data_IF_617995699804
#
_entry.id   IF_617995699804
#
_cell.length_a   1.000
_cell.length_b   1.000
_cell.length_c   1.000
_cell.angle_alpha   90.00
_cell.angle_beta   90.00
_cell.angle_gamma   90.00
#
_symmetry.space_group_name_H-M   'P 1'
#
loop_
_entity.id
_entity.type
_entity.pdbx_description
1 polymer ?
#
# COMPACT_ATOMS: atom_id res chain seq x y z
N UNK A 1 16.21 19.38 -17.35
CA UNK A 1 15.19 18.42 -17.27
C UNK A 1 13.68 19.28 -17.30
N UNK A 2 13.31 19.23 -16.63
CA UNK A 2 12.23 20.15 -15.95
C UNK A 2 11.28 20.93 -17.13
N UNK A 3 12.52 21.62 -17.99
CA UNK A 3 11.79 22.31 -19.13
C UNK A 3 11.71 21.68 -20.56
N UNK A 4 12.74 20.63 -20.24
CA UNK A 4 12.55 19.97 -21.67
C UNK A 4 11.33 19.41 -21.82
N UNK A 5 11.50 18.23 -20.32
CA UNK A 5 9.97 17.52 -20.28
C UNK A 5 8.16 18.32 -20.76
N UNK A 6 8.56 20.30 -20.19
CA UNK A 6 7.52 20.93 -20.17
C UNK A 6 6.93 20.95 -21.78
N UNK A 7 8.48 21.41 -22.20
CA UNK A 7 8.36 21.24 -23.98
C UNK A 7 7.72 19.68 -24.73
N UNK A 8 8.13 18.50 -23.81
CA UNK A 8 7.60 17.42 -24.56
C UNK A 8 6.04 16.93 -24.49
N UNK A 9 5.85 17.49 -23.18
CA UNK A 9 4.14 17.33 -23.14
C UNK A 9 3.23 18.50 -23.66
N UNK A 10 3.89 19.42 -23.93
CA UNK A 10 3.12 20.11 -24.41
C UNK A 10 1.88 21.01 -23.80
N UNK A 11 0.85 20.76 -25.00
CA UNK A 11 -0.53 21.98 -24.42
C UNK A 11 -1.37 20.94 -24.08
N UNK A 12 -0.94 19.36 -24.35
CA UNK A 12 -1.65 18.30 -24.26
C UNK A 12 -2.60 18.11 -22.77
N UNK A 13 -4.23 18.63 -23.29
CA UNK A 13 -5.29 17.91 -22.12
C UNK A 13 -5.67 16.63 -21.67
N UNK A 14 -4.39 15.75 -21.91
CA UNK A 14 -4.50 14.43 -21.66
C UNK A 14 -4.17 14.05 -19.94
N UNK A 15 -4.61 12.87 -19.61
CA UNK A 15 -3.94 12.96 -18.14
C UNK A 15 -2.55 12.40 -17.80
N UNK A 16 -2.20 13.44 -17.08
CA UNK A 16 -0.18 13.00 -16.82
C UNK A 16 -0.50 12.43 -16.01
N UNK A 17 0.52 11.02 -16.44
CA UNK A 17 0.64 9.98 -15.33
C UNK A 17 2.24 10.19 -14.89
N UNK A 18 2.59 11.11 -13.99
CA UNK A 18 4.23 10.92 -13.07
C UNK A 18 4.46 9.74 -12.87
N UNK A 19 4.90 8.76 -13.19
CA UNK A 19 5.19 7.53 -12.47
C UNK A 19 6.46 7.52 -12.03
N UNK A 20 6.96 7.38 -10.81
CA UNK A 20 7.93 7.75 -10.38
C UNK A 20 8.80 6.41 -9.84
N UNK A 21 9.65 5.52 -10.70
CA UNK A 21 10.03 4.62 -10.69
C UNK A 21 11.67 4.88 -10.18
N UNK A 22 11.53 5.87 -8.84
CA UNK A 22 12.70 6.63 -8.54
C UNK A 22 12.78 5.90 -7.13
N UNK A 23 14.47 6.61 -6.26
CA UNK A 23 14.26 6.29 -4.81
C UNK A 23 13.76 7.43 -4.26
N UNK A 24 12.50 6.75 -2.59
CA UNK A 24 11.98 7.44 -2.11
C UNK A 24 12.12 8.64 -1.74
N UNK A 25 13.38 9.11 -1.44
CA UNK A 25 13.83 10.25 -1.01
C UNK A 25 13.91 11.39 -2.35
N UNK A 26 13.46 10.91 -3.39
CA UNK A 26 13.47 11.59 -4.35
C UNK A 26 11.69 12.16 -4.54
N UNK A 27 10.73 11.78 -4.14
CA UNK A 27 9.38 11.54 -4.65
C UNK A 27 9.02 12.97 -3.96
N UNK A 28 9.25 13.96 -2.84
CA UNK A 28 9.22 15.27 -2.42
C UNK A 28 9.95 16.16 -3.25
N UNK A 29 11.09 16.25 -3.93
CA UNK A 29 11.43 16.69 -4.80
C UNK A 29 11.56 16.98 -6.22
N UNK A 30 11.00 15.50 -6.88
CA UNK A 30 9.69 15.66 -8.11
C UNK A 30 8.37 16.49 -8.08
N UNK A 31 8.01 16.01 -7.10
CA UNK A 31 6.38 16.27 -6.98
C UNK A 31 6.36 18.11 -6.60
N UNK A 32 7.60 18.61 -6.34
CA UNK A 32 7.65 20.05 -5.96
C UNK A 32 7.98 20.70 -7.15
N UNK A 33 9.17 20.11 -8.09
CA UNK A 33 9.35 20.68 -9.39
C UNK A 33 8.64 20.21 -10.46
N UNK A 34 7.60 19.53 -10.36
CA UNK A 34 6.94 19.53 -11.29
C UNK A 34 5.61 20.61 -10.91
N UNK A 35 5.55 21.05 -9.88
CA UNK A 35 4.64 22.44 -9.42
C UNK A 35 4.95 23.33 -9.68
N UNK A 36 6.52 23.92 -9.36
CA UNK A 36 7.45 24.84 -9.62
C UNK A 36 7.50 25.02 -11.51
N UNK A 37 7.07 24.30 -12.32
CA UNK A 37 7.32 24.14 -13.44
C UNK A 37 6.26 24.41 -14.22
N UNK A 38 4.88 24.45 -13.57
CA UNK A 38 3.22 24.41 -13.87
C UNK A 38 2.77 23.17 -14.86
N UNK A 39 3.87 21.86 -13.99
CA UNK A 39 3.40 20.49 -14.42
C UNK A 39 2.10 19.93 -13.86
N UNK A 40 1.44 20.10 -12.91
CA UNK A 40 0.78 19.40 -12.33
C UNK A 40 -0.37 20.96 -12.74
N UNK A 41 -1.33 19.39 -13.23
CA UNK A 41 -2.88 20.09 -13.72
C UNK A 41 -3.90 19.47 -12.76
N UNK A 42 -5.18 19.78 -12.90
CA UNK A 42 -6.80 19.18 -12.50
C UNK A 42 -6.26 17.79 -12.99
N UNK A 43 -6.09 17.37 -14.37
CA UNK A 43 -5.99 16.06 -14.89
C UNK A 43 -4.57 15.05 -14.69
N UNK A 44 -3.65 15.77 -14.08
CA UNK A 44 -1.96 14.86 -13.47
C UNK A 44 -2.26 13.85 -12.11
N UNK A 45 -1.97 13.26 -12.48
CA UNK A 45 -1.77 11.36 -11.72
C UNK A 45 0.03 11.63 -11.12
N UNK A 46 -0.31 11.46 -9.71
CA UNK A 46 1.53 11.01 -9.60
C UNK A 46 1.34 9.24 -8.92
N UNK A 47 2.26 8.61 -9.32
CA UNK A 47 2.32 7.29 -9.04
C UNK A 47 3.74 7.06 -7.79
N UNK A 48 3.11 6.44 -6.80
CA UNK A 48 4.61 6.55 -5.99
C UNK A 48 4.60 4.86 -5.66
N UNK A 49 5.95 4.57 -5.51
CA UNK A 49 6.42 3.36 -5.55
C UNK A 49 6.47 3.18 -4.00
N UNK A 50 6.35 1.72 -3.72
CA UNK A 50 6.57 1.25 -1.97
C UNK A 50 8.67 2.09 -2.41
N UNK A 51 9.09 2.06 -0.76
CA UNK A 51 8.56 2.27 0.17
C UNK A 51 7.69 3.79 0.95
N UNK A 52 6.80 4.06 1.25
CA UNK A 52 6.46 5.00 1.87
C UNK A 52 6.57 5.57 3.29
N UNK A 53 7.97 6.01 3.37
CA UNK A 53 8.49 6.15 4.67
C UNK A 53 9.21 4.85 5.51
N UNK A 54 9.15 4.83 6.57
CA UNK A 54 9.99 3.40 7.25
C UNK A 54 9.46 3.47 8.69
N UNK A 55 8.75 4.37 9.11
CA UNK A 55 8.22 4.96 10.45
C UNK A 55 7.00 5.65 10.10
N UNK A 56 6.11 6.29 10.99
CA UNK A 56 5.06 7.04 11.05
C UNK A 56 5.37 8.45 11.10
N UNK A 57 6.51 8.63 11.46
CA UNK A 57 6.87 10.01 11.65
C UNK A 57 7.15 10.43 9.95
N UNK A 58 8.39 9.20 9.26
CA UNK A 58 8.91 9.31 8.07
C UNK A 58 7.51 9.52 6.88
N UNK A 59 6.71 8.16 7.01
CA UNK A 59 5.36 8.41 6.30
C UNK A 59 4.26 9.27 6.20
N UNK A 60 4.21 10.15 7.30
CA UNK A 60 4.05 11.67 7.41
C UNK A 60 4.47 12.96 6.82
N UNK A 61 5.28 12.94 6.80
CA UNK A 61 6.40 13.69 6.41
C UNK A 61 6.68 13.65 4.47
N UNK A 62 6.55 12.20 4.15
CA UNK A 62 6.40 11.81 3.01
C UNK A 62 5.25 12.17 2.60
N UNK A 63 4.39 12.01 2.93
CA UNK A 63 2.81 12.34 2.16
C UNK A 63 2.33 13.30 2.46
N UNK A 64 2.81 14.40 3.27
CA UNK A 64 2.89 16.08 3.72
C UNK A 64 3.64 16.70 2.79
N UNK A 65 4.68 16.11 2.01
CA UNK A 65 5.02 16.65 1.10
C UNK A 65 4.92 16.50 -0.21
N UNK A 66 4.08 15.53 -0.12
CA UNK A 66 3.62 15.50 -1.97
C UNK A 66 2.22 16.16 -1.55
N UNK A 67 1.72 15.73 -0.84
CA UNK A 67 0.49 16.57 -0.27
C UNK A 67 0.20 18.00 -0.26
N UNK A 68 1.32 18.84 -0.59
CA UNK A 68 1.41 20.34 -0.61
C UNK A 68 1.16 20.19 -2.18
N UNK A 69 1.56 19.88 -2.45
CA UNK A 69 1.64 19.69 -4.43
C UNK A 69 0.39 19.29 -5.21
N UNK A 70 -0.10 17.67 -4.71
CA UNK A 70 -1.16 17.53 -5.76
C UNK A 70 -1.93 16.82 -4.44
N UNK A 71 -3.82 17.17 -4.66
CA UNK A 71 -4.31 16.75 -4.27
C UNK A 71 -4.53 14.80 -4.03
N UNK A 72 -5.18 14.59 -2.97
CA UNK A 72 -4.82 13.10 -2.70
C UNK A 72 -6.02 12.55 -3.47
N UNK A 73 -7.12 12.92 -4.43
CA UNK A 73 -7.29 12.14 -5.52
C UNK A 73 -6.15 11.89 -7.21
N UNK A 74 -5.09 12.74 -6.52
CA UNK A 74 -4.21 12.88 -7.50
C UNK A 74 -3.01 11.88 -7.54
N UNK A 75 -2.97 11.35 -6.09
CA UNK A 75 -2.20 10.42 -5.49
C UNK A 75 -2.29 8.94 -5.48
N UNK A 76 -1.76 8.63 -6.28
CA UNK A 76 -1.50 6.52 -6.55
C UNK A 76 -0.29 6.06 -5.59
N UNK A 77 -0.78 5.48 -4.22
CA UNK A 77 0.10 5.13 -3.85
C UNK A 77 0.40 3.70 -4.29
N UNK A 78 1.56 3.01 -4.55
CA UNK A 78 1.12 1.82 -5.27
C UNK A 78 1.50 0.37 -3.91
N UNK A 79 0.39 -0.73 -4.22
CA UNK A 79 0.37 -2.06 -3.45
C UNK A 79 0.19 -2.89 -4.87
N UNK A 80 1.01 -3.34 -4.78
CA UNK A 80 0.93 -4.37 -6.37
C UNK A 80 -0.40 -5.51 -6.01
N UNK A 81 -0.33 -5.89 -4.70
CA UNK A 81 -0.94 -7.44 -4.34
C UNK A 81 -2.52 -6.89 -4.45
N UNK A 82 -3.08 -5.25 -4.40
CA UNK A 82 -4.48 -4.86 -4.77
C UNK A 82 -4.20 -4.90 -6.55
N UNK A 83 -3.48 -5.09 -7.19
CA UNK A 83 -3.76 -5.32 -8.70
C UNK A 83 -4.14 -6.97 -9.01
N UNK A 84 -3.65 -7.92 -7.66
CA UNK A 84 -4.19 -9.45 -8.22
C UNK A 84 -5.74 -9.88 -8.64
N UNK A 85 -6.07 -10.27 -9.48
CA UNK A 85 -6.97 -10.83 -9.64
C UNK A 85 -7.60 -11.29 -8.14
N UNK A 86 -7.29 -12.43 -7.60
CA UNK A 86 -7.65 -13.27 -6.75
C UNK A 86 -7.89 -12.34 -5.55
N UNK A 87 -7.01 -11.06 -5.42
CA UNK A 87 -7.25 -10.12 -4.43
C UNK A 87 -9.03 -9.39 -4.44
N UNK A 88 -8.48 -8.99 -5.32
CA UNK A 88 -9.86 -8.00 -6.45
C UNK A 88 -11.47 -8.74 -6.15
N UNK A 89 -10.85 -10.46 -6.38
CA UNK A 89 -12.09 -10.98 -6.08
C UNK A 89 -12.73 -11.52 -4.42
N UNK A 90 -11.76 -10.91 -3.68
CA UNK A 90 -12.26 -11.00 -2.15
C UNK A 90 -13.56 -10.52 -1.87
N UNK A 91 -13.74 -9.03 -2.83
CA UNK A 91 -15.17 -7.92 -2.53
C UNK A 91 -16.32 -8.62 -3.28
N UNK A 92 -16.18 -9.61 -4.33
CA UNK A 92 -17.47 -9.98 -5.06
C UNK A 92 -17.47 -11.21 -4.04
N UNK A 93 -16.64 -12.48 -3.76
CA UNK A 93 -16.66 -13.17 -2.90
C UNK A 93 -17.84 -12.93 -1.56
N UNK A 94 -17.46 -11.59 -0.53
CA UNK A 94 -18.02 -11.56 0.36
C UNK A 94 -18.87 -10.81 0.37
N UNK A 95 -19.14 -10.03 -0.53
CA UNK A 95 -20.75 -8.64 -0.79
C UNK A 95 -21.62 -9.16 -1.70
N UNK A 96 -20.87 -10.10 -3.13
CA UNK A 96 -22.08 -10.35 -4.01
C UNK A 96 -22.68 -12.10 -3.47
N UNK A 97 -22.24 -12.21 -2.32
CA UNK A 97 -22.96 -13.53 -2.28
C UNK A 97 -23.76 -14.11 -0.55
N UNK A 98 -25.44 -13.89 -1.14
CA UNK A 98 -26.36 -14.09 0.30
C UNK A 98 -25.82 -15.34 1.10
N UNK A 99 -24.94 -16.17 0.23
CA UNK A 99 -24.71 -17.07 1.20
C UNK A 99 -23.29 -17.37 2.20
N UNK A 100 -22.66 -16.23 2.06
CA UNK A 100 -21.70 -16.08 2.34
C UNK A 100 -21.68 -15.01 3.48
N UNK A 101 -22.09 -13.58 3.46
CA UNK A 101 -22.66 -12.59 4.39
C UNK A 101 -22.80 -12.83 5.66
N UNK A 102 -23.72 -13.67 5.39
CA UNK A 102 -24.23 -13.90 7.31
C UNK A 102 -23.48 -14.83 7.68
N UNK A 103 -22.31 -15.52 7.26
CA UNK A 103 -21.32 -16.15 7.97
C UNK A 103 -20.22 -15.54 7.84
N UNK A 104 -20.15 -14.63 7.78
CA UNK A 104 -18.52 -13.51 7.98
C UNK A 104 -18.51 -13.12 9.12
N UNK A 105 -18.80 -13.72 10.45
CA UNK A 105 -18.58 -12.99 11.59
C UNK A 105 -18.21 -14.01 12.57
N UNK A 106 -18.04 -12.84 13.70
CA UNK A 106 -17.03 -13.97 15.08
C UNK A 106 -18.12 -14.94 15.46
N UNK A 107 -19.52 -15.22 15.19
CA UNK A 107 -20.19 -16.05 15.48
C UNK A 107 -19.95 -17.16 14.81
N UNK A 108 -19.43 -17.64 13.54
CA UNK A 108 -19.36 -18.52 12.43
C UNK A 108 -17.93 -19.15 12.01
N UNK A 109 -17.10 -17.53 11.96
CA UNK A 109 -15.62 -17.76 11.74
C UNK A 109 -14.88 -17.72 13.12
N UNK A 110 -14.05 -19.05 13.16
CA UNK A 110 -12.96 -19.24 14.51
C UNK A 110 -11.77 -18.46 14.17
N UNK A 111 -11.26 -18.45 13.23
CA UNK A 111 -10.29 -17.48 13.20
C UNK A 111 -9.41 -17.26 11.24
N UNK A 112 -8.89 -16.14 11.33
CA UNK A 112 -8.46 -16.23 9.75
C UNK A 112 -7.22 -16.16 10.05
N UNK A 113 -6.74 -17.07 9.07
CA UNK A 113 -5.11 -17.09 8.23
C UNK A 113 -4.78 -16.44 7.09
N UNK A 114 -4.07 -15.69 6.87
CA UNK A 114 -3.39 -14.85 5.52
C UNK A 114 -1.63 -15.28 5.80
N UNK A 115 -1.42 -16.05 4.65
CA UNK A 115 -0.19 -16.18 4.27
C UNK A 115 0.04 -16.14 3.45
N UNK A 116 1.77 -15.56 3.77
CA UNK A 116 2.26 -15.04 2.04
C UNK A 116 3.71 -16.04 2.69
N UNK A 117 3.80 -16.45 1.66
CA UNK A 117 5.38 -18.18 1.48
C UNK A 117 5.99 -17.68 0.48
N UNK A 118 7.03 -17.30 0.29
CA UNK A 118 8.27 -17.36 -0.86
C UNK A 118 9.39 -18.52 -0.44
N UNK A 119 9.33 -18.84 -2.15
CA UNK A 119 10.54 -20.07 -1.85
C UNK A 119 12.12 -19.44 -2.30
N UNK A 120 12.19 -17.93 -2.60
CA UNK A 120 13.12 -17.33 -3.11
C UNK A 120 13.83 -16.50 -1.81
N UNK A 121 15.26 -16.45 -1.65
CA UNK A 121 15.70 -16.30 -0.69
C UNK A 121 15.72 -14.19 -0.37
N UNK A 122 17.13 -13.91 0.16
CA UNK A 122 17.37 -12.62 -0.79
C UNK A 122 17.89 -11.96 -1.82
N UNK A 123 18.44 -13.07 -2.62
CA UNK A 123 19.12 -12.51 -3.75
C UNK A 123 19.50 -11.61 -3.77
N UNK A 124 19.83 -10.52 -4.88
CA UNK A 124 20.30 -9.15 -4.79
C UNK A 124 19.86 -7.93 -4.15
N UNK A 125 18.81 -8.54 -3.06
CA UNK A 125 18.22 -7.48 -2.45
C UNK A 125 18.62 -6.94 -0.63
N UNK A 126 20.09 -8.05 -0.72
CA UNK A 126 20.22 -8.33 0.89
C UNK A 126 20.06 -6.82 1.63
N UNK A 127 20.59 -5.67 0.90
CA UNK A 127 21.28 -4.52 1.78
C UNK A 127 19.98 -3.60 2.21
N UNK A 128 18.96 -3.83 1.10
CA UNK A 128 17.56 -3.16 1.61
C UNK A 128 16.97 -3.99 2.69
N UNK A 129 16.80 -5.61 2.41
CA UNK A 129 15.68 -6.03 3.48
C UNK A 129 16.65 -6.53 4.90
N UNK A 130 18.20 -6.50 4.95
CA UNK A 130 18.15 -6.37 6.42
C UNK A 130 18.13 -5.09 7.05
N UNK A 131 17.36 -4.03 6.23
CA UNK A 131 16.79 -2.88 7.12
C UNK A 131 15.54 -2.73 7.39
N UNK A 132 15.00 -3.39 6.05
CA UNK A 132 13.07 -3.51 6.13
C UNK A 132 12.97 -4.52 7.05
N UNK A 133 13.56 -5.72 7.07
CA UNK A 133 12.69 -7.33 7.34
C UNK A 133 11.36 -7.57 6.83
N UNK A 134 10.91 -8.81 6.75
CA UNK A 134 9.52 -9.09 6.69
C UNK A 134 8.58 -8.00 7.04
N UNK A 135 8.85 -7.54 8.09
CA UNK A 135 7.96 -7.30 8.69
C UNK A 135 7.20 -5.46 7.78
N UNK A 136 8.47 -5.09 7.29
CA UNK A 136 8.09 -3.61 6.69
C UNK A 136 8.08 -4.33 4.99
N UNK A 137 8.41 -5.22 4.18
CA UNK A 137 8.37 -5.41 3.08
C UNK A 137 7.43 -5.99 2.93
N UNK A 138 6.52 -6.80 3.70
CA UNK A 138 5.08 -7.56 3.63
C UNK A 138 3.78 -7.46 4.17
N UNK A 139 4.38 -7.69 5.92
CA UNK A 139 3.25 -7.15 6.67
C UNK A 139 2.64 -6.13 6.49
N UNK A 140 3.54 -4.71 6.75
CA UNK A 140 2.59 -4.06 6.85
C UNK A 140 2.10 -2.99 5.81
N UNK A 141 2.75 -3.55 4.49
CA UNK A 141 1.95 -2.98 3.43
C UNK A 141 0.67 -4.36 2.83
N UNK A 142 1.37 -5.47 2.26
CA UNK A 142 0.48 -6.25 1.51
C UNK A 142 -0.67 -6.77 2.39
N UNK A 143 -0.53 -7.45 3.62
CA UNK A 143 -0.64 -8.57 3.93
C UNK A 143 -1.15 -7.59 5.35
N UNK A 144 -1.32 -6.00 5.66
CA UNK A 144 -2.65 -5.60 6.09
C UNK A 144 -3.35 -4.98 5.19
N UNK A 145 -2.93 -4.66 3.77
CA UNK A 145 -4.04 -4.47 2.81
C UNK A 145 -5.15 -5.59 2.58
N UNK A 146 -4.67 -6.97 2.57
CA UNK A 146 -5.31 -8.04 2.52
C UNK A 146 -6.42 -8.43 3.92
N UNK A 147 -5.81 -7.75 4.73
CA UNK A 147 -6.68 -8.04 6.16
C UNK A 147 -7.59 -7.11 6.52
N UNK A 148 -7.37 -5.88 5.80
CA UNK A 148 -8.74 -4.91 5.54
C UNK A 148 -9.32 -5.71 4.46
N UNK A 149 -9.34 -5.86 3.34
CA UNK A 149 -10.48 -6.99 2.47
C UNK A 149 -11.12 -7.56 3.20
N UNK A 150 -10.40 -8.08 3.73
CA UNK A 150 -11.17 -8.92 4.29
C UNK A 150 -11.84 -9.06 5.87
N UNK A 151 -11.77 -8.33 6.69
CA UNK A 151 -11.93 -7.65 7.66
C UNK A 151 -13.28 -6.49 7.57
N UNK A 152 -13.13 -5.56 6.59
CA UNK A 152 -14.03 -4.57 6.77
C UNK A 152 -15.52 -5.37 5.88
N UNK A 153 -16.33 -3.99 6.72
CA UNK A 153 -17.89 -4.06 6.60
C UNK A 153 -18.08 -4.05 5.16
N UNK A 154 -19.78 -4.43 4.66
CA UNK A 154 -19.90 -4.18 3.33
C UNK A 154 -19.96 -2.60 2.93
N UNK A 155 -19.16 -1.97 1.52
CA UNK A 155 -19.29 -0.78 1.56
C UNK A 155 -20.23 -0.47 1.56
N UNK A 156 -21.06 1.22 1.27
CA UNK A 156 -21.96 1.89 0.95
C UNK A 156 -21.97 1.40 -0.47
N UNK A 157 -21.02 1.61 -1.02
CA UNK A 157 -21.29 1.60 -2.89
C UNK A 157 -19.97 1.22 -3.31
N UNK A 158 -19.36 0.08 -4.27
CA UNK A 158 -18.28 0.30 -5.15
C UNK A 158 -17.26 1.42 -5.29
N UNK A 159 -17.62 2.73 -4.90
CA UNK A 159 -16.36 3.82 -5.00
C UNK A 159 -15.60 3.90 -4.34
N UNK A 160 -14.34 4.46 -4.83
CA UNK A 160 -13.41 4.16 -4.39
C UNK A 160 -13.19 4.55 -2.77
N UNK A 161 -14.23 6.12 -2.53
CA UNK A 161 -13.72 6.42 -1.07
C UNK A 161 -14.76 5.39 -0.44
N UNK A 162 -15.69 4.93 -0.41
CA UNK A 162 -16.26 4.02 0.18
C UNK A 162 -15.67 2.90 0.79
N UNK A 163 -15.24 2.19 -0.74
CA UNK A 163 -14.61 0.76 -0.08
C UNK A 163 -13.39 1.43 0.54
N UNK A 164 -12.66 2.76 0.53
CA UNK A 164 -11.30 2.95 1.58
C UNK A 164 -12.20 3.10 3.02
N UNK A 165 -13.25 3.89 3.40
CA UNK A 165 -13.48 4.05 4.63
C UNK A 165 -13.78 3.09 5.38
N UNK A 166 -14.22 1.81 4.47
CA UNK A 166 -14.40 0.78 5.67
C UNK A 166 -13.39 0.24 5.85
N UNK A 167 -12.20 0.38 4.74
CA UNK A 167 -10.53 -0.63 4.95
C UNK A 167 -9.81 0.04 6.46
N UNK A 168 -10.53 1.92 6.44
CA UNK A 168 -9.93 2.72 7.56
C UNK A 168 -10.92 2.23 8.92
N UNK A 169 -11.77 2.05 9.24
CA UNK A 169 -12.95 1.19 10.08
C UNK A 169 -11.56 -0.11 10.37
N UNK A 170 -11.42 -1.27 9.91
CA UNK A 170 -10.58 -1.71 10.49
C UNK A 170 -9.50 -1.47 11.16
N UNK A 171 -8.59 -0.78 10.37
CA UNK A 171 -6.92 0.18 10.41
C UNK A 171 -7.26 0.42 12.15
N UNK A 172 -8.55 1.26 11.92
CA UNK A 172 -8.82 1.93 13.58
C UNK A 172 -9.09 1.17 14.77
N UNK A 173 -9.75 -0.02 14.45
CA UNK A 173 -10.66 -0.74 15.08
C UNK A 173 -9.17 -1.91 15.72
N UNK A 174 -7.91 -2.12 15.13
CA UNK A 174 -7.11 -2.81 15.26
C UNK A 174 -6.48 -2.27 16.47
N UNK A 175 -6.03 -3.75 17.10
CA UNK A 175 -5.29 -3.36 18.77
C UNK A 175 -4.01 -3.05 18.35
N UNK A 176 -3.38 -2.27 18.98
CA UNK A 176 -1.91 -1.99 18.51
C UNK A 176 -0.72 -3.30 19.29
N UNK A 177 -0.15 -3.78 18.51
CA UNK A 177 0.68 -4.64 19.39
C UNK A 177 2.10 -3.95 19.69
N UNK A 178 2.56 -3.29 21.09
CA UNK A 178 3.49 -2.60 21.19
C UNK A 178 4.51 -3.68 22.12
N UNK A 179 5.55 -2.76 22.45
CA UNK A 179 6.50 -3.46 22.99
C UNK A 179 6.38 -4.39 24.08
N UNK A 180 5.64 -4.40 24.87
CA UNK A 180 5.38 -5.47 26.17
C UNK A 180 4.06 -6.67 25.29
N UNK A 181 3.85 -5.84 24.61
CA UNK A 181 3.00 -7.03 24.05
C UNK A 181 3.36 -7.88 23.01
N UNK A 182 4.27 -7.22 22.28
CA UNK A 182 5.03 -8.01 20.53
C UNK A 182 5.62 -9.40 21.15
N UNK A 183 6.29 -9.55 22.23
CA UNK A 183 6.90 -11.24 22.22
C UNK A 183 5.59 -11.86 22.75
N UNK A 184 4.60 -11.45 22.84
CA UNK A 184 3.00 -12.59 23.44
C UNK A 184 2.77 -13.34 21.98
N UNK A 185 2.42 -11.98 21.09
CA UNK A 185 1.67 -11.84 19.62
C UNK A 185 2.12 -12.06 18.43
N UNK A 186 3.68 -12.17 18.42
CA UNK A 186 4.75 -12.13 17.19
C UNK A 186 5.48 -13.09 17.33
N UNK A 187 5.85 -14.39 16.77
CA UNK A 187 7.07 -14.52 16.40
C UNK A 187 7.78 -14.11 14.83
N UNK A 188 9.32 -14.28 15.49
CA UNK A 188 10.67 -13.41 14.25
C UNK A 188 11.44 -14.82 13.79
N UNK A 189 11.73 -15.25 12.93
CA UNK A 189 12.41 -16.27 12.13
C UNK A 189 13.27 -15.55 11.16
N UNK A 190 14.56 -15.95 11.24
CA UNK A 190 15.67 -15.83 10.23
C UNK A 190 16.08 -16.90 9.59
N UNK A 191 15.56 -17.43 8.40
CA UNK A 191 16.42 -18.57 7.88
C UNK A 191 17.74 -18.96 7.78
N UNK A 192 18.50 -20.62 7.57
CA UNK A 192 19.55 -20.92 7.66
C UNK A 192 19.43 -21.40 6.19
N UNK A 193 20.73 -22.05 6.31
CA UNK A 193 21.34 -23.52 5.47
C UNK A 193 20.07 -24.19 5.71
N UNK A 194 19.42 -24.50 4.09
CA UNK A 194 18.49 -25.59 4.10
C UNK A 194 19.48 -26.94 4.34
N UNK A 195 18.03 -28.01 4.50
CA UNK A 195 18.26 -29.00 5.33
C UNK A 195 19.01 -30.18 3.67
N UNK A 196 18.81 -29.88 2.62
CA UNK A 196 19.41 -30.22 1.52
C UNK A 196 20.01 -29.40 0.47
N UNK A 197 21.34 -29.68 0.09
CA UNK A 197 22.13 -29.37 -0.86
C UNK A 197 21.54 -28.85 -1.87
#
# INVERSE_FOLDING_TARGET
GFDQLKTAIGDSECIRAFYLAVAPALFGDISHKLKENGLITPNSRIVLEKPIGRDLASARQLNDLVGDDFHESQIFRIDHYLGKETVQNLMALRFANALYEPLWNSANVDHVQITVAETVGLEDRVTYYDKAGALRDMVQNHMLQLLCLVAMEAPSSMDADAVRDEKLKVLRALKRINGNEAPKHTVRGQYRAGASA
#
